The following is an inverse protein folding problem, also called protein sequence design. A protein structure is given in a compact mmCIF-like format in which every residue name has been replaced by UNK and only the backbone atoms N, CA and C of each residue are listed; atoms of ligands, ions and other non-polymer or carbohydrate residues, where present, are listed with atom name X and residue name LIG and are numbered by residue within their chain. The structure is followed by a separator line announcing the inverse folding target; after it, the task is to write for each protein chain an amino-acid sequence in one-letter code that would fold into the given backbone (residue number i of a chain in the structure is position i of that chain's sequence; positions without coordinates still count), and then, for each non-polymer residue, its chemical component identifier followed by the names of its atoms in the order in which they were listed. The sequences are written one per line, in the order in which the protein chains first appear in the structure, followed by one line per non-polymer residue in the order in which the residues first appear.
data_IF_003024651963
#
_entry.id   IF_003024651963
#
_cell.length_a   1.000
_cell.length_b   1.000
_cell.length_c   1.000
_cell.angle_alpha   90.00
_cell.angle_beta   90.00
_cell.angle_gamma   90.00
#
_symmetry.space_group_name_H-M   'P 1'
#
loop_
_entity.id
_entity.type
_entity.pdbx_description
1 polymer ?
#
# COMPACT_ATOMS: atom_id res chain seq x y z
N UNK A 1 -18.91 -30.62 0.54
CA UNK A 1 -18.12 -30.50 -0.12
C UNK A 1 -17.38 -29.23 -0.65
N UNK A 2 -16.02 -29.07 0.26
CA UNK A 2 -15.33 -27.63 -0.34
C UNK A 2 -15.17 -27.62 -1.59
N UNK A 3 -15.67 -26.29 -2.30
CA UNK A 3 -15.30 -25.80 -3.47
C UNK A 3 -14.01 -25.46 -3.49
N UNK A 4 -12.82 -26.21 -4.17
CA UNK A 4 -11.52 -25.87 -4.42
C UNK A 4 -11.87 -24.57 -4.92
N UNK A 5 -10.98 -23.05 -3.97
CA UNK A 5 -11.05 -22.00 -4.36
C UNK A 5 -10.45 -21.66 -5.18
N UNK A 6 -11.01 -21.43 -6.57
CA UNK A 6 -10.43 -20.89 -8.11
C UNK A 6 -9.68 -19.74 -7.87
N UNK A 7 -8.00 -20.00 -7.62
CA UNK A 7 -7.32 -19.51 -7.35
C UNK A 7 -6.80 -17.96 -8.56
N UNK A 8 -7.52 -18.00 -9.75
CA UNK A 8 -7.69 -17.46 -10.65
C UNK A 8 -9.07 -16.74 -10.66
N UNK A 9 -9.76 -17.67 -10.39
CA UNK A 9 -11.46 -17.24 -11.05
C UNK A 9 -11.67 -15.65 -10.64
N UNK A 10 -12.52 -14.84 -11.24
CA UNK A 10 -12.96 -13.46 -10.79
C UNK A 10 -13.47 -13.35 -8.89
N UNK A 11 -14.01 -14.57 -8.81
CA UNK A 11 -13.93 -14.39 -7.41
C UNK A 11 -13.19 -14.86 -5.73
N UNK A 12 -12.05 -15.24 -6.68
CA UNK A 12 -10.79 -15.90 -5.77
C UNK A 12 -10.59 -15.18 -4.21
N UNK A 13 -10.48 -15.47 -3.24
CA UNK A 13 -10.43 -15.22 -2.23
C UNK A 13 -11.58 -14.86 -1.16
N UNK A 14 -12.66 -14.67 -1.76
CA UNK A 14 -14.12 -15.26 -1.34
C UNK A 14 -14.52 -15.83 -1.17
N UNK A 15 -15.09 -15.54 0.64
CA UNK A 15 -15.87 -17.32 0.87
C UNK A 15 -17.26 -16.40 1.40
N UNK A 16 -18.56 -16.96 1.28
CA UNK A 16 -19.88 -16.57 1.66
C UNK A 16 -20.16 -17.30 2.68
N UNK A 17 -20.23 -16.20 4.09
CA UNK A 17 -20.78 -17.37 5.32
C UNK A 17 -22.37 -16.53 6.12
N UNK A 18 -22.98 -16.78 6.69
CA UNK A 18 -23.97 -16.24 6.84
C UNK A 18 -24.48 -15.30 6.06
N UNK A 19 -24.65 -15.15 4.79
CA UNK A 19 -25.45 -14.54 3.97
C UNK A 19 -24.14 -13.47 3.54
N UNK A 20 -23.08 -13.08 4.21
CA UNK A 20 -21.85 -12.10 3.98
C UNK A 20 -20.73 -12.47 3.43
N UNK A 21 -20.08 -11.77 2.63
CA UNK A 21 -18.53 -12.10 2.15
C UNK A 21 -17.72 -12.10 3.27
N UNK A 22 -16.50 -12.67 3.32
CA UNK A 22 -15.18 -12.54 3.53
C UNK A 22 -14.01 -13.26 2.97
N UNK A 23 -13.34 -12.54 2.73
CA UNK A 23 -11.86 -12.25 2.54
C UNK A 23 -10.88 -13.06 3.38
N UNK A 24 -10.55 -14.47 2.47
CA UNK A 24 -9.92 -15.63 3.08
C UNK A 24 -8.64 -15.80 2.11
N UNK A 25 -7.32 -15.82 2.12
CA UNK A 25 -6.28 -15.35 1.71
C UNK A 25 -4.92 -16.43 2.85
N UNK A 26 -4.29 -17.56 1.84
CA UNK A 26 -2.98 -18.06 2.18
C UNK A 26 -1.69 -16.94 2.56
N UNK A 27 -0.76 -17.30 3.22
CA UNK A 27 0.17 -17.02 3.49
C UNK A 27 1.17 -17.47 2.49
N UNK A 28 1.51 -16.54 1.86
CA UNK A 28 2.57 -17.56 0.87
C UNK A 28 4.12 -18.25 1.69
N UNK A 29 4.47 -19.22 1.38
CA UNK A 29 4.90 -20.14 2.16
C UNK A 29 6.64 -19.79 2.58
N UNK A 30 7.16 -19.17 1.66
CA UNK A 30 8.29 -18.19 1.79
C UNK A 30 8.33 -17.24 2.90
N UNK A 31 7.13 -16.83 3.50
CA UNK A 31 6.92 -15.82 4.20
C UNK A 31 6.04 -16.48 5.57
N UNK A 32 6.37 -17.87 5.78
CA UNK A 32 5.69 -18.33 6.81
C UNK A 32 6.96 -18.17 8.08
N UNK A 33 6.61 -17.59 9.26
CA UNK A 33 7.30 -18.08 10.12
C UNK A 33 7.53 -16.10 10.29
N UNK A 34 7.55 -15.46 9.52
CA UNK A 34 7.75 -14.17 9.27
C UNK A 34 6.32 -13.31 9.68
N UNK A 35 5.59 -13.60 8.49
CA UNK A 35 3.98 -13.30 8.94
C UNK A 35 3.37 -14.01 9.96
N UNK A 36 2.50 -13.25 10.84
CA UNK A 36 1.43 -14.35 11.73
C UNK A 36 0.66 -15.17 11.11
N UNK A 37 0.51 -16.56 11.50
CA UNK A 37 -0.41 -17.65 11.28
C UNK A 37 -0.47 -17.86 9.36
N UNK A 38 -1.24 -18.96 9.12
CA UNK A 38 -1.06 -19.27 7.95
C UNK A 38 -2.24 -18.83 6.89
N UNK A 39 -3.22 -18.18 7.48
CA UNK A 39 -4.37 -17.74 6.79
C UNK A 39 -5.13 -16.40 7.38
N UNK A 40 -5.29 -15.53 6.32
CA UNK A 40 -5.78 -14.41 6.22
C UNK A 40 -7.51 -14.47 6.50
N UNK A 41 -7.84 -13.79 7.19
CA UNK A 41 -9.25 -14.00 6.96
C UNK A 41 -10.20 -13.00 7.55
N UNK A 42 -11.01 -12.42 6.68
CA UNK A 42 -11.52 -10.74 7.18
C UNK A 42 -13.22 -10.59 6.79
N UNK A 43 -13.85 -10.41 7.66
CA UNK A 43 -15.39 -9.98 7.31
C UNK A 43 -15.15 -8.63 6.16
N UNK A 44 -15.74 -8.92 5.02
CA UNK A 44 -16.06 -7.37 4.16
C UNK A 44 -17.87 -6.80 4.46
N UNK A 45 -18.08 -7.11 5.57
CA UNK A 45 -19.50 -6.65 6.16
C UNK A 45 -20.41 -6.40 5.00
N UNK A 46 -20.61 -6.94 3.84
CA UNK A 46 -21.27 -6.86 2.70
C UNK A 46 -21.61 -8.65 2.22
N UNK A 47 -23.09 -8.16 1.90
CA UNK A 47 -23.91 -9.57 1.13
C UNK A 47 -23.45 -9.19 -0.20
N UNK A 48 -23.42 -8.34 -1.20
CA UNK A 48 -22.90 -7.71 -2.52
C UNK A 48 -21.80 -7.94 -3.19
N UNK A 49 -22.01 -8.93 -3.90
CA UNK A 49 -20.74 -9.65 -4.48
C UNK A 49 -20.20 -8.49 -5.03
N UNK A 50 -20.44 -7.97 -6.05
CA UNK A 50 -19.54 -6.43 -6.64
C UNK A 50 -18.90 -5.74 -5.66
N UNK A 51 -19.09 -5.01 -4.79
CA UNK A 51 -18.83 -4.71 -3.69
C UNK A 51 -17.39 -4.93 -3.01
N UNK A 52 -18.26 -6.47 -2.66
CA UNK A 52 -17.28 -7.80 -2.13
C UNK A 52 -16.06 -8.08 -2.95
N UNK A 53 -16.11 -8.01 -3.94
CA UNK A 53 -15.09 -8.16 -5.10
C UNK A 53 -13.94 -6.75 -5.05
N UNK A 54 -14.85 -5.40 -4.79
CA UNK A 54 -13.82 -3.86 -5.17
C UNK A 54 -12.85 -4.33 -3.79
N UNK A 55 -13.74 -4.08 -2.33
CA UNK A 55 -12.82 -4.49 -1.01
C UNK A 55 -11.77 -5.91 -0.89
N UNK A 56 -12.17 -6.85 -1.83
CA UNK A 56 -11.12 -7.85 -1.88
C UNK A 56 -9.76 -7.64 -2.32
N UNK A 57 -10.14 -6.51 -4.05
CA UNK A 57 -8.88 -6.55 -4.82
C UNK A 57 -7.73 -5.40 -3.70
N UNK A 58 -8.75 -4.41 -3.11
CA UNK A 58 -7.92 -3.91 -2.17
C UNK A 58 -7.02 -4.46 -1.20
N UNK A 59 -7.66 -5.32 -0.23
CA UNK A 59 -7.29 -5.64 0.49
C UNK A 59 -5.99 -6.94 0.01
N UNK A 60 -6.06 -7.49 -0.88
CA UNK A 60 -5.12 -8.45 -1.81
C UNK A 60 -4.06 -7.56 -2.18
N UNK A 61 -4.29 -6.17 -2.73
CA UNK A 61 -3.01 -5.81 -3.59
C UNK A 61 -2.68 -5.05 -1.70
N UNK A 62 -2.74 -4.40 -0.61
CA UNK A 62 -2.47 -4.14 0.64
C UNK A 62 -1.54 -5.53 1.31
N UNK A 63 -2.22 -6.56 0.73
CA UNK A 63 -1.29 -7.92 1.48
C UNK A 63 -0.14 -7.64 0.92
N UNK A 64 -0.35 -8.01 -1.09
CA UNK A 64 0.41 -8.11 -2.27
C UNK A 64 2.14 -6.99 -1.44
N UNK A 65 1.79 -5.82 -1.28
CA UNK A 65 2.19 -4.74 -1.13
C UNK A 65 3.18 -4.93 0.61
N UNK A 66 2.07 -5.29 1.34
CA UNK A 66 2.92 -5.65 2.78
C UNK A 66 3.99 -7.47 2.71
N UNK A 67 3.54 -8.26 2.43
CA UNK A 67 4.25 -9.49 1.33
C UNK A 67 5.55 -8.85 0.67
N UNK A 68 5.56 -8.36 -0.10
CA UNK A 68 6.67 -7.23 -0.73
C UNK A 68 7.67 -6.23 -0.08
N UNK A 69 7.11 -5.61 1.03
CA UNK A 69 8.04 -4.85 1.81
C UNK A 69 8.66 -6.03 2.12
N UNK A 70 8.76 -7.03 3.03
CA UNK A 70 9.12 -8.14 4.05
C UNK A 70 10.43 -8.90 3.37
N UNK A 71 10.36 -8.70 1.63
CA UNK A 71 11.45 -9.25 0.89
C UNK A 71 12.30 -8.59 0.31
N UNK A 72 12.34 -7.28 0.83
CA UNK A 72 12.94 -6.54 -0.76
C UNK A 72 14.35 -6.07 0.30
N UNK A 73 15.49 -5.91 -0.09
CA UNK A 73 16.91 -5.91 0.94
C UNK A 73 17.01 -3.99 0.61
N UNK A 74 16.18 -3.19 0.35
CA UNK A 74 15.82 -1.59 0.51
C UNK A 74 15.08 -0.83 1.21
N UNK A 75 15.72 -0.42 2.52
CA UNK A 75 15.11 0.31 3.76
C UNK A 75 13.76 1.19 3.05
N UNK A 76 14.17 2.32 1.89
CA UNK A 76 13.10 3.00 1.00
C UNK A 76 12.23 2.12 0.67
N UNK A 77 12.79 1.13 -0.30
CA UNK A 77 11.49 0.27 -0.85
C UNK A 77 10.87 0.20 0.00
N UNK A 78 11.05 -0.88 0.86
CA UNK A 78 10.70 -1.57 2.53
C UNK A 78 9.43 -0.47 3.03
N UNK A 79 9.73 0.67 3.25
CA UNK A 79 8.67 1.86 4.09
C UNK A 79 7.88 2.01 3.12
N UNK A 80 8.57 2.54 1.53
CA UNK A 80 7.20 3.05 0.83
C UNK A 80 6.19 1.82 0.65
N UNK A 81 6.36 0.68 0.50
CA UNK A 81 5.84 -0.97 0.57
C UNK A 81 4.37 -0.71 1.68
N UNK A 82 5.37 -0.63 2.92
CA UNK A 82 4.66 -0.54 4.13
C UNK A 82 3.45 0.25 4.49
N UNK A 83 4.23 1.68 3.58
CA UNK A 83 3.01 2.67 3.90
C UNK A 83 1.90 2.14 2.67
N UNK A 84 1.89 2.19 1.38
CA UNK A 84 1.01 1.82 0.59
C UNK A 84 0.07 0.83 0.48
N UNK A 85 0.84 -0.48 2.15
CA UNK A 85 -0.40 -1.40 2.35
C UNK A 85 -0.93 -0.76 3.45
N UNK A 86 -0.29 0.67 4.22
CA UNK A 86 -0.95 0.87 4.82
C UNK A 86 -2.48 1.81 4.48
N UNK A 87 -1.53 2.43 3.56
CA UNK A 87 -3.03 3.93 3.05
C UNK A 87 -4.01 2.42 2.15
N UNK A 88 -3.87 1.12 1.89
CA UNK A 88 -4.81 0.87 0.76
C UNK A 88 -6.02 -0.19 1.97
N UNK A 89 -5.18 -0.48 3.29
CA UNK A 89 -5.85 -0.74 4.62
C UNK A 89 -6.91 -0.15 4.92
N UNK A 90 -6.45 1.39 5.25
CA UNK A 90 -7.43 2.57 5.82
C UNK A 90 -8.56 2.67 5.15
N UNK A 91 -8.45 2.59 3.41
CA UNK A 91 -9.19 3.30 2.19
C UNK A 91 -10.29 1.59 2.48
N UNK A 92 -10.08 0.15 2.24
CA UNK A 92 -10.69 -1.07 2.25
C UNK A 92 -11.19 -0.65 3.80
N UNK A 93 -10.78 0.23 4.88
CA UNK A 93 -11.86 0.65 6.13
C UNK A 93 -12.80 1.49 5.85
N UNK A 94 -13.23 2.49 4.96
CA UNK A 94 -13.30 3.57 4.65
C UNK A 94 -12.92 4.70 5.68
N UNK A 95 -11.35 4.81 5.68
CA UNK A 95 -10.87 6.03 6.34
C UNK A 95 -9.90 6.64 5.21
N UNK A 96 -9.97 7.70 4.51
CA UNK A 96 -8.50 8.18 4.16
C UNK A 96 -7.46 8.01 5.34
N UNK A 97 -6.51 7.42 4.25
CA UNK A 97 -5.05 7.22 5.28
C UNK A 97 -4.65 8.50 5.95
N UNK A 98 -4.30 9.08 6.90
CA UNK A 98 -3.47 10.65 7.61
C UNK A 98 -2.90 10.05 8.37
N UNK A 99 -1.72 10.41 8.54
CA UNK A 99 -0.15 9.93 9.70
C UNK A 99 -0.87 10.99 10.70
N UNK A 100 -0.40 9.69 12.03
CA UNK A 100 -1.21 9.94 13.91
C UNK A 100 -1.11 11.55 13.97
N UNK A 101 -0.16 12.17 13.53
CA UNK A 101 0.07 13.52 13.61
C UNK A 101 -0.65 14.44 13.15
N UNK A 102 -0.53 14.00 11.92
CA UNK A 102 -1.85 15.12 10.85
C UNK A 102 -3.68 14.79 11.65
N UNK A 103 -3.31 13.80 12.07
CA UNK A 103 -5.08 13.15 12.73
C UNK A 103 -4.88 14.23 13.89
N UNK A 104 -4.00 14.20 14.70
CA UNK A 104 -4.31 14.77 15.98
C UNK A 104 -3.88 16.58 15.70
N UNK A 105 -3.30 16.87 15.10
CA UNK A 105 -3.44 18.63 14.47
C UNK A 105 -4.30 19.12 13.88
N UNK A 106 -4.45 18.45 12.43
CA UNK A 106 -5.52 19.03 11.74
C UNK A 106 -7.50 18.32 11.33
N UNK A 107 -7.09 17.44 11.61
CA UNK A 107 -8.56 16.23 12.45
C UNK A 107 -9.63 16.97 13.00
N UNK A 108 -8.80 17.21 14.45
CA UNK A 108 -9.27 17.29 16.09
C UNK A 108 -10.32 16.27 16.35
N UNK A 109 -10.35 16.25 18.07
CA UNK A 109 -10.58 15.24 18.36
C UNK A 109 -11.87 14.39 18.23
N UNK A 110 -13.10 14.71 17.32
CA UNK A 110 -14.00 14.41 16.43
C UNK A 110 -13.40 13.11 16.00
N UNK A 111 -12.74 13.36 14.99
CA UNK A 111 -11.79 12.58 13.85
C UNK A 111 -11.25 11.47 14.79
N UNK A 112 -10.36 12.04 16.07
CA UNK A 112 -9.76 11.04 16.64
C UNK A 112 -10.15 9.94 17.16
N UNK A 113 -11.51 10.33 17.96
CA UNK A 113 -12.32 9.42 18.37
C UNK A 113 -12.78 8.19 17.45
N UNK A 114 -13.56 8.74 16.64
CA UNK A 114 -14.19 7.50 15.63
C UNK A 114 -13.43 6.79 15.08
N UNK A 115 -12.11 7.22 14.96
CA UNK A 115 -10.76 6.30 14.39
C UNK A 115 -10.26 5.20 15.68
N UNK A 116 -10.60 5.78 17.10
CA UNK A 116 -10.44 5.04 17.74
C UNK A 116 -11.75 3.99 18.03
N UNK A 117 -12.49 4.39 18.22
CA UNK A 117 -13.92 3.21 18.35
C UNK A 117 -13.76 2.27 17.35
N UNK A 118 -13.53 2.60 15.75
CA UNK A 118 -13.36 1.54 14.66
C UNK A 118 -12.00 0.79 14.88
N UNK A 119 -11.27 0.94 15.83
CA UNK A 119 -10.11 0.22 16.26
C UNK A 119 -10.63 -1.00 16.91
N UNK A 120 -11.87 -0.80 18.01
CA UNK A 120 -12.01 -1.79 18.98
C UNK A 120 -12.77 -3.49 18.17
N UNK A 121 -13.06 -3.26 16.55
CA UNK A 121 -13.82 -3.82 15.90
C UNK A 121 -12.81 -4.85 15.26
N UNK A 122 -11.49 -3.97 15.13
CA UNK A 122 -10.35 -4.94 14.39
C UNK A 122 -9.47 -5.98 14.68
N UNK A 123 -9.18 -6.72 14.45
CA UNK A 123 -8.13 -8.18 14.90
C UNK A 123 -7.15 -7.67 14.58
N UNK A 124 -6.85 -7.02 13.16
CA UNK A 124 -5.58 -7.51 12.54
C UNK A 124 -4.71 -6.11 13.07
N UNK A 125 -3.42 -6.25 13.47
CA UNK A 125 -2.24 -4.90 13.56
C UNK A 125 -2.18 -4.34 12.50
N UNK A 126 -2.02 -4.57 11.50
CA UNK A 126 -1.16 -4.14 10.22
C UNK A 126 -2.62 -3.16 9.91
N UNK A 127 -4.08 -3.19 10.14
CA UNK A 127 -5.34 -2.72 9.93
C UNK A 127 -4.93 -1.15 10.97
N UNK A 128 -5.54 -1.40 12.40
CA UNK A 128 -5.13 -0.99 13.43
C UNK A 128 -3.96 0.13 12.88
N UNK A 129 -2.42 -0.16 12.73
CA UNK A 129 -1.79 1.03 12.28
C UNK A 129 -2.22 1.32 11.25
N UNK A 130 -2.99 1.34 10.27
CA UNK A 130 -3.29 1.66 9.16
C UNK A 130 -4.27 2.93 9.54
N UNK A 131 -5.67 2.54 10.28
CA UNK A 131 -6.84 3.27 11.08
C UNK A 131 -6.18 4.51 11.44
N UNK A 132 -5.38 3.97 12.24
CA UNK A 132 -4.54 4.97 13.58
C UNK A 132 -3.61 5.85 13.02
N UNK A 133 -3.05 5.49 11.72
CA UNK A 133 -1.84 6.33 10.95
C UNK A 133 -0.50 6.40 11.14
N UNK A 134 -0.26 5.07 12.30
CA UNK A 134 0.45 5.24 12.83
C UNK A 134 2.07 4.35 12.12
N UNK A 135 1.99 4.57 10.78
CA UNK A 135 2.88 3.88 9.59
C UNK A 135 3.37 4.75 9.30
N UNK A 136 4.44 5.28 9.41
CA UNK A 136 5.43 6.30 9.50
C UNK A 136 5.15 6.71 7.76
N UNK A 137 5.58 7.94 6.93
CA UNK A 137 5.30 8.25 5.63
C UNK A 137 6.67 8.22 5.36
N UNK A 138 6.86 7.54 4.12
CA UNK A 138 8.48 7.59 3.47
C UNK A 138 8.94 8.59 3.07
N UNK A 139 10.10 9.54 3.61
CA UNK A 139 10.59 10.64 3.44
C UNK A 139 11.39 9.83 1.55
N UNK A 140 10.56 10.02 0.78
CA UNK A 140 10.92 10.53 -0.09
C UNK A 140 11.79 11.32 -0.99
N UNK A 141 13.22 10.87 -0.79
CA UNK A 141 14.25 11.95 -1.23
C UNK A 141 14.03 12.21 -2.97
N UNK A 142 14.32 13.14 -3.26
CA UNK A 142 14.56 14.31 -4.55
C UNK A 142 14.92 12.98 -5.74
N UNK A 143 15.92 12.26 -5.50
CA UNK A 143 16.31 10.89 -6.66
C UNK A 143 15.69 9.98 -6.52
N UNK A 144 14.95 9.44 -5.28
CA UNK A 144 13.64 8.72 -5.12
C UNK A 144 12.15 9.17 -6.15
N UNK A 145 12.00 10.79 -5.79
CA UNK A 145 11.14 10.74 -6.93
C UNK A 145 11.31 10.83 -8.35
N UNK A 146 12.53 11.16 -8.51
CA UNK A 146 13.12 11.25 -10.04
C UNK A 146 13.03 9.80 -10.68
N UNK A 147 13.33 8.73 -9.75
CA UNK A 147 12.87 7.39 -10.26
C UNK A 147 11.51 6.58 -10.31
N UNK A 148 10.68 7.53 -9.68
CA UNK A 148 9.15 7.07 -9.58
C UNK A 148 8.76 7.59 -10.88
N UNK A 149 9.08 9.04 -10.91
CA UNK A 149 8.49 9.87 -12.24
C UNK A 149 9.52 8.80 -13.53
N UNK A 150 10.18 8.33 -13.62
CA UNK A 150 10.52 7.57 -14.80
C UNK A 150 10.01 6.49 -15.16
N UNK A 151 9.90 5.61 -14.00
CA UNK A 151 9.57 3.98 -14.05
C UNK A 151 7.85 4.04 -13.70
N UNK A 152 7.70 4.92 -13.19
CA UNK A 152 5.93 5.07 -13.21
C UNK A 152 4.92 6.28 -13.76
N UNK A 153 5.45 6.82 -13.90
CA UNK A 153 4.54 8.17 -14.77
C UNK A 153 4.88 8.58 -15.84
N UNK A 154 5.97 8.19 -16.54
CA UNK A 154 6.45 8.51 -17.85
C UNK A 154 6.58 6.76 -18.55
N UNK A 155 6.70 5.94 -17.77
CA UNK A 155 6.75 4.57 -17.91
C UNK A 155 6.07 4.22 -19.35
N UNK A 156 4.87 4.51 -19.85
CA UNK A 156 3.98 4.64 -21.23
C UNK A 156 4.89 5.23 -22.47
N UNK A 157 5.07 6.51 -21.97
CA UNK A 157 5.34 7.54 -23.05
C UNK A 157 7.33 6.55 -23.44
N UNK A 158 7.56 5.74 -22.63
CA UNK A 158 9.21 5.76 -22.82
C UNK A 158 9.19 4.52 -23.53
N UNK A 159 7.98 3.66 -23.33
CA UNK A 159 7.59 2.09 -23.75
C UNK A 159 7.97 2.51 -25.74
N UNK A 160 7.37 3.81 -26.04
CA UNK A 160 7.21 4.19 -27.27
C UNK A 160 8.55 5.01 -28.13
N UNK A 161 9.43 5.10 -27.07
CA UNK A 161 11.12 5.76 -27.85
C UNK A 161 12.08 4.54 -28.27
N UNK A 162 12.81 4.55 -28.88
CA UNK A 162 13.48 3.50 -29.47
C UNK A 162 14.47 3.66 -28.05
N UNK A 163 15.49 2.52 -28.09
CA UNK A 163 16.44 2.14 -27.17
C UNK A 163 17.60 3.50 -26.79
N UNK A 164 17.84 3.76 -28.13
CA UNK A 164 18.78 4.95 -27.92
C UNK A 164 18.01 6.36 -27.50
N UNK A 165 16.97 6.80 -27.96
CA UNK A 165 15.85 7.52 -27.87
C UNK A 165 15.92 7.88 -26.06
N UNK A 166 15.35 6.18 -25.47
CA UNK A 166 15.07 6.17 -24.31
C UNK A 166 16.35 6.80 -23.22
N UNK A 167 17.75 6.31 -23.60
CA UNK A 167 19.43 6.50 -23.03
C UNK A 167 18.98 7.93 -23.10
N UNK A 168 19.33 8.46 -24.16
CA UNK A 168 19.28 10.36 -24.42
C UNK A 168 18.53 11.22 -23.48
N UNK A 169 17.05 10.41 -23.40
CA UNK A 169 15.82 11.22 -22.41
C UNK A 169 16.61 10.74 -21.14
N UNK A 170 16.96 9.94 -20.96
CA UNK A 170 17.17 9.16 -19.79
C UNK A 170 18.74 10.70 -18.86
N UNK A 171 19.42 10.19 -19.63
CA UNK A 171 20.70 11.07 -19.21
C UNK A 171 20.17 12.66 -19.20
N UNK A 172 19.78 13.49 -20.10
CA UNK A 172 19.06 14.71 -20.03
C UNK A 172 18.34 15.33 -18.58
N UNK A 173 17.79 14.08 -17.79
CA UNK A 173 17.06 13.85 -16.57
C UNK A 173 17.75 13.57 -16.07
N UNK A 174 18.70 12.43 -15.66
CA UNK A 174 19.69 12.14 -14.87
C UNK A 174 20.81 13.27 -14.55
N UNK A 175 21.24 13.71 -15.37
CA UNK A 175 21.81 14.92 -15.37
C UNK A 175 21.61 15.76 -14.34
N UNK A 176 20.31 16.34 -14.30
CA UNK A 176 19.72 17.34 -13.80
C UNK A 176 19.40 16.96 -12.06
N UNK A 177 19.13 15.92 -11.83
CA UNK A 177 19.26 15.26 -10.47
C UNK A 177 20.63 15.29 -9.98
N UNK A 178 21.33 15.14 -10.67
CA UNK A 178 23.00 14.71 -9.88
C UNK A 178 23.33 15.78 -9.74
N UNK A 179 22.98 17.07 -10.83
CA UNK A 179 23.35 18.48 -10.12
C UNK A 179 22.72 18.86 -9.32
N UNK A 180 21.23 18.82 -9.17
CA UNK A 180 21.04 19.27 -8.26
C UNK A 180 21.50 18.45 -6.77
N UNK A 181 21.27 17.72 -6.74
CA UNK A 181 22.21 16.89 -5.44
C UNK A 181 23.62 17.23 -4.92
N UNK A 182 24.43 17.33 -6.05
CA UNK A 182 25.65 18.17 -5.86
C UNK A 182 25.26 19.23 -5.12
N UNK A 183 24.50 20.28 -5.64
CA UNK A 183 24.59 21.36 -4.67
C UNK A 183 23.70 21.51 -3.65
N UNK A 184 22.29 21.35 -3.56
CA UNK A 184 21.50 21.00 -2.19
C UNK A 184 21.44 19.94 -1.45
N UNK A 185 22.36 18.61 -1.77
CA UNK A 185 22.43 17.12 -1.44
C UNK A 185 21.22 16.78 -1.61
N UNK A 186 20.71 15.52 -1.20
CA UNK A 186 19.62 14.38 -1.61
C UNK A 186 18.55 14.49 -0.62
N UNK A 187 17.96 15.60 -0.41
CA UNK A 187 17.08 16.25 0.48
C UNK A 187 15.58 15.29 0.08
N UNK A 188 15.05 15.13 1.29
CA UNK A 188 13.42 15.01 1.31
C UNK A 188 12.37 15.94 1.25
N UNK A 189 11.88 15.28 0.25
CA UNK A 189 10.77 15.85 -0.40
C UNK A 189 9.48 16.13 0.69
N UNK A 190 10.54 16.97 1.89
CA UNK A 190 8.84 17.22 2.95
C UNK A 190 8.08 18.58 2.77
N UNK A 191 6.70 18.20 2.62
CA UNK A 191 6.04 19.68 2.68
C UNK A 191 6.45 20.56 4.15
N UNK A 192 6.69 21.61 3.52
CA UNK A 192 6.78 22.84 5.12
C UNK A 192 5.33 22.47 5.20
N UNK A 193 5.24 22.49 6.20
CA UNK A 193 3.91 21.86 7.39
C UNK A 193 3.82 23.51 8.07
#
# INVERSE_FOLDING_TARGET
MGRKADIQGPDRHLTLRGGRYYYQRRVPTHLTGIVPGPLIKRSLKTSDLTLARMKRDVLEAADNDLWSSLTVNSEVATARRRYSSAVKRAEALGFQYRSALDIIQSGGLVEALTRIEAVEKIKTPQDVEAVLGLVETPKVKVSDAHDIYKNEIVADQLLRKSPRQRRDWAKVKDRAVETFKAVIGDIPMISPT
#
